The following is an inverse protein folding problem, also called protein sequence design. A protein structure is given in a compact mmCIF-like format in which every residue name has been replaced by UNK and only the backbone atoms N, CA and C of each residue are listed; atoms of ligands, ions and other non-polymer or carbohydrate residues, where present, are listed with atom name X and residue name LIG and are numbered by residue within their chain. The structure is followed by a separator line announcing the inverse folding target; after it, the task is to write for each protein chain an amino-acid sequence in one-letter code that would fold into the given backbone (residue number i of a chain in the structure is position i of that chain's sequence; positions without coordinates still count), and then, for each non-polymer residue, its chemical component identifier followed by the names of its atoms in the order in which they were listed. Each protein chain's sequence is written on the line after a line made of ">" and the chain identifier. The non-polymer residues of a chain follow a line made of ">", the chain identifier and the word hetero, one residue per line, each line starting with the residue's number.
data_IF_986374986804
#
_entry.id   IF_986374986804
#
_cell.length_a   1.000
_cell.length_b   1.000
_cell.length_c   1.000
_cell.angle_alpha   90.00
_cell.angle_beta   90.00
_cell.angle_gamma   90.00
#
_symmetry.space_group_name_H-M   'P 1'
#
loop_
_entity.id
_entity.type
_entity.pdbx_description
1 polymer ?
#
# COMPACT_ATOMS: atom_id res chain seq x y z
N UNK A 1 -19.20 -5.11 -5.28
CA UNK A 1 -19.94 -4.92 -3.37
C UNK A 1 -18.73 -6.07 -2.98
N UNK A 2 -19.20 -8.20 -3.63
CA UNK A 2 -18.12 -8.87 -2.95
C UNK A 2 -16.76 -8.64 -2.87
N UNK A 3 -15.93 -8.00 -3.83
CA UNK A 3 -14.57 -7.99 -3.48
C UNK A 3 -13.98 -7.01 -2.61
N UNK A 4 -14.76 -5.86 -2.48
CA UNK A 4 -14.62 -4.92 -1.69
C UNK A 4 -14.44 -5.31 -0.09
N UNK A 5 -15.66 -5.97 -0.14
CA UNK A 5 -15.77 -6.62 1.41
C UNK A 5 -14.69 -7.50 1.88
N UNK A 6 -13.95 -8.52 0.24
CA UNK A 6 -13.50 -9.28 1.30
C UNK A 6 -12.13 -8.99 1.34
N UNK A 7 -11.38 -7.55 0.35
CA UNK A 7 -10.35 -7.00 0.42
C UNK A 7 -10.21 -5.93 1.90
N UNK A 8 -11.67 -5.47 2.56
CA UNK A 8 -11.75 -4.75 3.51
C UNK A 8 -11.16 -5.17 4.88
N UNK A 9 -11.35 -7.02 4.81
CA UNK A 9 -11.04 -8.14 6.08
C UNK A 9 -9.68 -7.88 5.99
N UNK A 10 -8.63 -8.13 5.12
CA UNK A 10 -7.25 -7.78 5.04
C UNK A 10 -7.07 -6.86 6.09
N UNK A 11 -7.10 -5.50 6.00
CA UNK A 11 -6.74 -4.33 6.56
C UNK A 11 -7.16 -4.31 7.87
N UNK A 12 -8.64 -4.42 8.31
CA UNK A 12 -9.16 -5.05 9.47
C UNK A 12 -8.62 -6.28 10.26
N UNK A 13 -8.23 -7.18 9.86
CA UNK A 13 -7.18 -8.02 10.24
C UNK A 13 -5.87 -7.48 11.02
N UNK A 14 -5.13 -6.67 9.76
CA UNK A 14 -3.89 -6.35 10.09
C UNK A 14 -4.41 -4.94 11.48
N UNK A 15 -5.40 -4.46 11.41
CA UNK A 15 -5.84 -3.62 13.07
C UNK A 15 -5.73 -4.65 14.34
N UNK A 16 -6.09 -5.51 14.38
CA UNK A 16 -6.33 -6.57 15.15
C UNK A 16 -4.83 -7.39 15.68
N UNK A 17 -3.76 -7.00 14.65
CA UNK A 17 -2.35 -7.02 15.03
C UNK A 17 -1.77 -6.41 16.21
N UNK A 18 -1.82 -5.40 16.52
CA UNK A 18 -1.83 -4.66 17.56
C UNK A 18 -1.82 -5.43 18.94
N UNK A 19 -3.47 -5.33 19.21
CA UNK A 19 -4.18 -6.63 20.26
C UNK A 19 -2.97 -7.62 20.46
N UNK A 20 -2.83 -8.30 19.43
CA UNK A 20 -2.12 -9.59 19.53
C UNK A 20 -1.03 -8.95 19.62
N UNK A 21 -0.64 -8.48 19.03
CA UNK A 21 1.56 -8.05 19.46
C UNK A 21 1.15 -7.60 20.96
N UNK A 22 0.48 -6.67 21.49
CA UNK A 22 0.67 -6.30 22.94
C UNK A 22 0.04 -6.92 24.10
N UNK A 23 -0.74 -8.10 24.09
CA UNK A 23 -1.44 -8.43 24.97
C UNK A 23 -1.18 -10.06 24.94
N UNK A 24 -0.32 -10.55 24.21
CA UNK A 24 -0.05 -12.53 23.96
C UNK A 24 0.97 -12.95 23.19
N UNK A 25 2.41 -11.71 23.09
CA UNK A 25 3.13 -11.76 22.84
C UNK A 25 4.55 -11.24 23.05
N UNK A 26 5.62 -11.87 23.96
CA UNK A 26 6.59 -11.55 24.67
C UNK A 26 7.10 -10.05 23.71
N UNK A 27 7.39 -9.04 24.55
CA UNK A 27 7.68 -7.37 24.20
C UNK A 27 9.25 -7.54 23.59
N UNK A 28 10.04 -8.68 23.83
CA UNK A 28 11.39 -8.48 23.44
C UNK A 28 10.97 -9.53 22.06
N UNK A 29 10.23 -9.90 21.95
CA UNK A 29 10.00 -10.41 20.61
C UNK A 29 9.50 -9.87 19.20
N UNK A 30 9.92 -8.83 18.88
CA UNK A 30 8.92 -8.37 17.97
C UNK A 30 9.64 -8.44 16.61
N UNK A 31 10.91 -8.75 16.28
CA UNK A 31 11.84 -9.33 15.13
C UNK A 31 11.43 -10.74 14.62
N UNK A 32 11.40 -11.92 16.13
CA UNK A 32 10.50 -12.95 15.99
C UNK A 32 9.35 -12.82 15.52
N UNK A 33 8.70 -12.08 16.00
CA UNK A 33 6.87 -11.74 15.80
C UNK A 33 6.87 -11.64 14.11
N UNK A 34 7.50 -10.42 13.45
CA UNK A 34 7.81 -10.58 12.09
C UNK A 34 8.27 -11.63 10.98
N UNK A 35 9.24 -12.25 11.60
CA UNK A 35 9.65 -13.43 10.82
C UNK A 35 8.68 -15.03 11.33
N UNK A 36 7.70 -14.83 12.46
CA UNK A 36 6.75 -15.92 11.91
C UNK A 36 5.69 -15.38 11.25
N UNK A 37 5.12 -14.16 11.35
CA UNK A 37 4.45 -13.98 10.51
C UNK A 37 4.73 -13.72 9.06
N UNK A 38 6.14 -13.64 8.38
CA UNK A 38 6.56 -13.65 7.19
C UNK A 38 6.93 -15.05 6.29
N UNK A 39 8.03 -15.95 7.39
CA UNK A 39 8.73 -16.92 6.26
C UNK A 39 7.69 -18.38 6.37
N UNK A 40 7.30 -18.52 7.73
CA UNK A 40 6.10 -19.46 7.94
C UNK A 40 4.95 -19.82 6.76
N UNK A 41 4.39 -18.74 6.68
CA UNK A 41 3.11 -17.76 5.86
C UNK A 41 3.57 -17.83 4.64
N UNK A 42 4.88 -17.66 4.42
CA UNK A 42 5.38 -17.38 2.59
C UNK A 42 5.80 -19.29 2.23
N UNK A 43 6.00 -20.15 3.19
CA UNK A 43 6.35 -21.01 2.57
C UNK A 43 5.37 -21.92 2.57
N UNK A 44 3.92 -21.65 3.32
CA UNK A 44 2.76 -22.81 3.34
C UNK A 44 2.34 -22.07 2.20
N UNK A 45 2.29 -20.77 1.32
CA UNK A 45 1.44 -20.30 0.46
C UNK A 45 2.28 -20.75 -0.90
N UNK A 46 3.38 -20.67 -0.65
CA UNK A 46 4.07 -21.55 -1.90
C UNK A 46 3.61 -23.04 -1.90
N UNK A 47 3.77 -23.58 -0.65
CA UNK A 47 3.11 -25.04 -0.94
C UNK A 47 1.92 -25.32 -1.68
N UNK A 48 1.18 -24.48 -0.73
CA UNK A 48 -0.62 -24.62 -1.29
C UNK A 48 -0.87 -24.12 -2.67
N UNK A 49 0.22 -22.61 -3.24
CA UNK A 49 0.46 -22.60 -4.63
C UNK A 49 0.81 -23.23 -5.82
N UNK A 50 1.83 -23.96 -5.29
CA UNK A 50 2.48 -25.22 -5.89
C UNK A 50 3.04 -23.74 -7.48
N UNK A 51 3.60 -22.99 -6.98
CA UNK A 51 3.93 -22.00 -8.48
C UNK A 51 5.49 -21.26 -7.75
N UNK A 52 6.42 -21.98 -7.96
CA UNK A 52 7.88 -20.75 -7.44
C UNK A 52 7.69 -20.05 -8.43
N UNK A 53 8.50 -19.08 -8.22
CA UNK A 53 9.14 -18.00 -8.94
C UNK A 53 9.68 -18.26 -10.53
N UNK A 54 9.90 -17.55 -11.26
CA UNK A 54 10.31 -18.16 -12.45
C UNK A 54 11.02 -16.55 -13.54
N UNK A 55 11.96 -16.99 -13.94
CA UNK A 55 12.75 -15.88 -14.87
C UNK A 55 13.51 -14.51 -13.90
N UNK A 56 13.22 -13.75 -14.28
CA UNK A 56 13.70 -12.69 -13.37
C UNK A 56 12.63 -12.17 -12.18
N UNK A 57 11.65 -13.29 -11.68
CA UNK A 57 11.17 -13.26 -10.80
C UNK A 57 11.12 -13.43 -9.46
N UNK A 58 12.39 -13.89 -9.56
CA UNK A 58 13.34 -14.49 -8.14
C UNK A 58 13.66 -13.41 -8.22
N UNK A 59 14.58 -12.54 -8.62
CA UNK A 59 15.20 -11.29 -7.62
C UNK A 59 13.96 -10.27 -7.52
N UNK A 60 13.24 -10.19 -8.21
CA UNK A 60 12.06 -9.34 -8.21
C UNK A 60 10.99 -9.42 -7.21
N UNK A 61 10.96 -10.69 -6.69
CA UNK A 61 10.68 -10.85 -5.40
C UNK A 61 11.42 -11.04 -4.48
N UNK A 62 12.45 -11.21 -4.30
CA UNK A 62 13.93 -10.81 -3.28
C UNK A 62 13.74 -9.18 -3.24
N UNK A 63 13.30 -8.34 -4.14
CA UNK A 63 13.61 -7.01 -3.88
C UNK A 63 12.20 -6.52 -2.92
N UNK A 64 11.52 -6.99 -4.03
CA UNK A 64 9.90 -6.63 -3.23
C UNK A 64 9.45 -7.18 -1.58
N UNK A 65 9.70 -8.14 -1.17
CA UNK A 65 9.88 -8.65 -0.30
C UNK A 65 10.85 -8.11 0.64
N UNK A 66 12.37 -8.17 0.38
CA UNK A 66 13.25 -7.47 1.30
C UNK A 66 12.32 -5.86 1.69
N UNK A 67 12.12 -5.21 0.69
CA UNK A 67 11.41 -3.75 0.75
C UNK A 67 10.53 -3.40 1.56
N UNK A 68 9.61 -4.41 1.21
CA UNK A 68 7.98 -4.61 2.37
C UNK A 68 7.73 -5.26 3.39
N UNK A 69 8.80 -5.85 3.80
CA UNK A 69 8.69 -7.25 4.61
C UNK A 69 10.40 -7.15 5.40
N UNK A 70 11.43 -7.60 4.44
CA UNK A 70 12.47 -7.64 5.17
C UNK A 70 12.95 -6.55 6.04
N UNK A 71 13.64 -5.54 5.33
CA UNK A 71 13.85 -4.72 5.85
C UNK A 71 12.86 -3.06 6.31
N UNK A 72 11.47 -3.48 5.93
CA UNK A 72 10.65 -2.66 7.13
C UNK A 72 10.08 -3.08 8.12
N UNK A 73 10.06 -4.49 8.58
CA UNK A 73 9.34 -4.40 10.10
C UNK A 73 10.57 -4.06 10.79
N UNK A 74 12.09 -4.38 10.48
CA UNK A 74 13.14 -4.36 11.52
C UNK A 74 13.66 -2.97 11.80
N UNK A 75 13.55 -1.87 10.64
CA UNK A 75 13.62 -0.44 10.66
C UNK A 75 12.43 -0.05 11.77
N UNK A 76 11.21 -0.47 11.36
CA UNK A 76 9.71 -0.57 12.13
C UNK A 76 9.97 -0.30 13.64
N UNK A 77 10.43 -1.52 14.19
CA UNK A 77 10.47 -1.82 15.39
C UNK A 77 11.96 -1.19 16.25
N UNK A 78 13.12 -0.99 15.41
CA UNK A 78 14.02 -0.28 16.10
C UNK A 78 13.59 1.35 15.87
N UNK A 79 12.70 1.51 14.88
CA UNK A 79 12.18 3.22 15.65
C UNK A 79 10.91 3.44 16.62
N UNK A 80 9.87 1.85 16.62
CA UNK A 80 9.21 1.81 17.77
C UNK A 80 9.87 1.85 19.34
N UNK A 81 10.85 0.98 19.12
CA UNK A 81 12.45 1.06 20.63
C UNK A 81 12.43 1.99 20.83
N UNK A 82 12.89 3.02 20.23
CA UNK A 82 14.07 3.95 20.28
C UNK A 82 12.73 5.54 20.58
N UNK A 83 11.79 6.04 19.69
CA UNK A 83 11.05 6.63 19.51
C UNK A 83 9.60 6.76 20.80
N UNK A 84 9.39 7.40 21.14
CA UNK A 84 8.15 7.46 21.64
C UNK A 84 6.97 7.15 20.36
N UNK A 85 5.91 6.56 20.93
CA UNK A 85 4.95 5.71 19.77
C UNK A 85 4.19 7.17 18.99
N UNK A 86 4.20 8.03 19.18
CA UNK A 86 3.61 9.34 18.81
C UNK A 86 4.70 9.66 17.01
N UNK A 87 5.96 9.98 17.57
CA UNK A 87 6.89 10.28 16.64
C UNK A 87 6.86 9.18 15.68
N UNK A 88 6.98 8.01 15.99
CA UNK A 88 7.10 6.52 15.03
C UNK A 88 6.08 6.92 14.43
N UNK A 89 4.98 7.00 14.71
CA UNK A 89 3.81 7.20 14.05
C UNK A 89 3.89 8.34 13.35
N UNK A 90 4.02 9.26 13.38
CA UNK A 90 4.41 10.66 12.32
C UNK A 90 5.10 10.45 11.25
N UNK A 91 6.40 9.46 11.20
CA UNK A 91 7.18 9.11 10.54
C UNK A 91 6.51 7.85 9.34
N UNK A 92 5.49 7.37 9.92
CA UNK A 92 4.67 6.06 9.04
C UNK A 92 3.88 6.79 8.28
N UNK A 93 3.07 7.82 9.00
CA UNK A 93 2.41 9.19 8.46
C UNK A 93 2.61 9.93 7.32
N UNK A 94 3.98 9.67 6.99
CA UNK A 94 5.03 10.47 6.19
C UNK A 94 4.87 9.69 5.24
N UNK A 95 4.75 8.17 4.52
CA UNK A 95 4.78 7.48 3.61
C UNK A 95 4.23 7.81 2.92
N UNK A 96 2.80 8.16 2.66
CA UNK A 96 1.80 8.35 1.49
C UNK A 96 2.37 9.71 0.34
N UNK A 97 3.27 10.57 1.67
CA UNK A 97 4.10 11.64 0.59
C UNK A 97 5.35 10.85 -0.10
N UNK A 98 6.08 10.34 0.82
CA UNK A 98 7.08 9.55 -0.44
C UNK A 98 6.23 8.76 -1.74
N UNK A 99 5.68 7.75 -0.80
CA UNK A 99 4.83 7.11 -2.25
C UNK A 99 4.75 8.32 -3.22
N UNK A 100 3.67 9.54 -3.44
CA UNK A 100 3.43 10.24 -3.92
C UNK A 100 4.69 10.95 -4.60
N UNK A 101 5.80 11.35 -4.10
CA UNK A 101 7.19 11.60 -4.52
C UNK A 101 7.94 10.21 -5.50
N UNK A 102 7.93 9.39 -4.91
CA UNK A 102 8.15 7.86 -5.85
C UNK A 102 7.33 7.68 -6.99
N UNK A 103 6.25 7.73 -7.03
CA UNK A 103 5.35 7.41 -8.37
C UNK A 103 5.72 8.68 -9.14
N UNK A 104 6.45 10.04 -9.32
CA UNK A 104 6.27 10.45 -10.26
C UNK A 104 7.74 10.39 -10.72
N UNK A 105 8.89 10.20 -10.03
CA UNK A 105 9.63 9.61 -10.57
C UNK A 105 10.38 7.85 -11.17
N UNK A 106 9.79 7.12 -10.47
CA UNK A 106 9.48 5.62 -11.25
C UNK A 106 8.32 5.15 -11.94
N UNK A 107 7.24 6.06 -11.87
CA UNK A 107 6.28 5.85 -12.72
C UNK A 107 5.77 7.00 -13.53
N UNK A 108 6.48 8.02 -13.51
CA UNK A 108 6.12 9.15 -14.49
C UNK A 108 4.90 9.74 -14.41
N UNK A 109 3.99 9.46 -13.12
CA UNK A 109 2.81 10.04 -12.57
C UNK A 109 2.99 11.57 -12.63
N UNK A 110 1.97 12.53 -12.98
CA UNK A 110 1.83 14.01 -12.81
C UNK A 110 1.75 14.50 -11.19
N UNK A 111 2.40 14.93 -11.05
CA UNK A 111 2.14 15.07 -9.16
C UNK A 111 1.29 15.80 -9.24
N UNK A 112 -0.01 15.85 -8.50
CA UNK A 112 -1.03 16.47 -7.95
C UNK A 112 -0.60 17.06 -7.04
N UNK A 113 -0.89 18.45 -6.92
CA UNK A 113 -0.68 19.58 -5.84
C UNK A 113 -1.86 19.41 -4.65
N UNK A 114 -2.67 18.63 -4.75
CA UNK A 114 -3.68 18.30 -4.26
C UNK A 114 -3.31 17.43 -3.49
N UNK A 115 -2.46 15.84 -3.68
CA UNK A 115 -2.23 15.07 -2.94
C UNK A 115 -0.77 15.56 -2.37
N UNK A 116 0.19 16.53 -2.74
CA UNK A 116 0.94 16.97 -1.90
C UNK A 116 0.27 18.06 -0.61
N UNK A 117 -0.42 18.81 -0.90
CA UNK A 117 -1.04 19.57 0.24
C UNK A 117 -2.04 18.71 0.83
N UNK A 118 -2.80 17.42 0.62
CA UNK A 118 -3.02 16.48 1.79
C UNK A 118 -2.08 15.71 2.16
N UNK A 119 -0.75 15.40 2.03
CA UNK A 119 0.40 14.83 2.61
C UNK A 119 0.66 15.55 3.57
N UNK A 120 0.81 16.80 3.48
CA UNK A 120 1.35 17.93 4.36
C UNK A 120 0.21 17.85 5.36
N UNK A 121 -1.05 17.76 5.64
CA UNK A 121 -1.83 17.70 6.52
C UNK A 121 -2.20 16.84 7.22
N UNK A 122 -1.65 15.74 6.44
CA UNK A 122 -1.46 14.22 7.30
C UNK A 122 -0.19 13.77 8.19
N UNK A 123 1.28 14.89 7.81
CA UNK A 123 2.00 14.81 8.59
C UNK A 123 1.81 15.90 9.65
N UNK A 124 1.12 16.86 9.92
CA UNK A 124 0.44 17.71 10.50
C UNK A 124 -0.58 17.16 11.56
N UNK A 125 -1.13 16.40 11.22
CA UNK A 125 -2.15 15.39 12.01
C UNK A 125 -1.72 14.74 12.83
N UNK A 126 -0.67 14.02 12.22
CA UNK A 126 0.30 12.93 13.14
C UNK A 126 0.81 13.57 14.10
N UNK A 127 1.45 14.86 13.68
CA UNK A 127 2.47 15.31 14.33
C UNK A 127 1.77 16.26 16.15
N UNK A 128 0.28 16.52 15.52
CA UNK A 128 -0.97 16.61 17.08
C UNK A 128 -0.80 15.57 17.78
N UNK A 129 -0.76 14.29 17.27
CA UNK A 129 -0.93 12.96 18.31
C UNK A 129 0.40 12.73 18.90
N UNK A 130 1.33 13.49 18.49
CA UNK A 130 2.73 13.19 18.82
C UNK A 130 3.42 14.35 19.97
N UNK A 131 3.09 15.67 19.69
CA UNK A 131 3.70 16.72 20.70
C UNK A 131 3.09 16.40 21.72
N UNK A 132 3.47 16.00 22.53
CA UNK A 132 3.49 15.27 24.44
C UNK A 132 4.66 15.72 24.66
N UNK A 133 4.19 16.64 26.21
CA UNK A 133 5.63 17.39 26.80
C UNK A 133 6.97 16.48 27.19
N UNK A 134 6.97 15.42 27.27
CA UNK A 134 8.30 14.29 27.52
C UNK A 134 8.74 13.54 25.72
N UNK A 135 8.87 14.46 25.15
CA UNK A 135 9.51 14.00 23.72
C UNK A 135 10.76 13.81 23.60
N UNK A 136 11.57 12.60 24.30
CA UNK A 136 13.20 12.56 23.62
C UNK A 136 13.16 11.81 22.59
N UNK A 137 13.93 12.49 21.21
CA UNK A 137 14.31 12.56 20.11
C UNK A 137 15.53 11.66 20.20
N UNK A 138 15.75 10.66 20.05
CA UNK A 138 16.86 9.96 19.75
C UNK A 138 16.75 9.37 18.07
N UNK A 139 17.83 10.14 17.96
CA UNK A 139 18.29 10.78 16.20
C UNK A 139 18.44 8.84 15.55
N UNK A 140 18.39 7.86 16.01
CA UNK A 140 18.70 6.65 15.56
C UNK A 140 17.82 5.96 14.67
N UNK A 141 16.60 6.24 15.88
CA UNK A 141 14.85 5.88 15.88
C UNK A 141 14.36 6.48 14.68
N UNK A 142 14.73 7.99 14.53
CA UNK A 142 14.09 8.57 13.45
C UNK A 142 14.42 8.36 12.06
N UNK A 143 15.93 8.09 11.99
CA UNK A 143 16.37 7.56 10.90
C UNK A 143 16.10 6.18 10.65
N UNK A 144 15.60 5.67 11.31
CA UNK A 144 14.79 3.87 10.96
C UNK A 144 13.73 4.42 10.79
N UNK A 145 12.95 5.06 11.24
CA UNK A 145 11.32 5.68 10.78
C UNK A 145 11.42 5.94 9.59
N UNK A 146 11.91 7.12 9.15
CA UNK A 146 12.26 7.02 7.50
C UNK A 146 12.55 6.65 6.52
N UNK A 147 14.29 5.69 6.96
CA UNK A 147 14.29 4.31 6.26
C UNK A 147 13.26 3.33 5.56
N UNK A 148 12.28 3.21 7.30
CA UNK A 148 11.73 2.47 7.40
C UNK A 148 10.34 2.75 6.09
N UNK A 149 9.79 3.97 6.63
CA UNK A 149 9.06 4.59 5.59
C UNK A 149 9.43 4.74 4.07
N UNK A 150 10.37 5.49 3.37
CA UNK A 150 11.10 4.79 2.13
C UNK A 150 11.40 3.72 1.58
N UNK A 151 11.36 2.93 2.60
CA UNK A 151 11.69 1.62 1.74
C UNK A 151 9.89 0.64 1.37
N UNK A 152 9.60 0.96 2.37
CA UNK A 152 7.49 0.79 2.34
C UNK A 152 7.27 1.66 0.88
N UNK A 153 7.69 2.69 1.06
CA UNK A 153 6.93 3.59 -0.14
C UNK A 153 7.38 2.61 -1.64
N UNK A 154 8.82 2.89 -1.88
CA UNK A 154 9.44 2.53 -2.97
C UNK A 154 8.97 0.83 -2.93
N UNK A 155 8.86 0.00 -2.30
CA UNK A 155 8.55 -1.42 -2.36
C UNK A 155 7.04 -1.80 -2.94
N UNK A 156 6.43 -0.55 -2.49
CA UNK A 156 4.54 -0.25 -2.72
C UNK A 156 4.56 0.51 -4.05
N UNK A 157 5.60 1.23 -4.58
CA UNK A 157 5.89 1.73 -5.47
C UNK A 157 6.06 1.02 -6.79
N UNK A 158 7.29 0.23 -6.51
CA UNK A 158 8.17 -1.42 -7.31
C UNK A 158 6.88 -2.03 -7.62
N UNK A 159 6.01 -2.52 -6.53
CA UNK A 159 4.99 -3.73 -6.41
C UNK A 159 4.00 -3.31 -7.54
N UNK A 160 3.66 -1.93 -8.01
CA UNK A 160 3.06 -1.28 -9.11
C UNK A 160 3.52 -1.19 -10.06
N UNK A 161 4.60 -1.02 -10.00
CA UNK A 161 5.65 -0.88 -11.54
C UNK A 161 5.76 -2.48 -12.33
N UNK A 162 6.00 -2.97 -11.83
CA UNK A 162 6.25 -4.58 -12.14
C UNK A 162 5.14 -5.40 -12.15
N UNK A 163 4.02 -4.73 -11.67
CA UNK A 163 2.98 -5.95 -11.35
C UNK A 163 2.63 -7.04 -10.84
N UNK A 164 2.22 -7.53 -11.41
CA UNK A 164 2.18 -9.57 -10.93
C UNK A 164 2.54 -10.17 -12.52
N UNK A 165 3.04 -11.67 -12.62
CA UNK A 165 3.41 -12.30 -13.41
C UNK A 165 2.17 -12.85 -14.33
N UNK A 166 1.89 -13.06 -15.64
CA UNK A 166 0.78 -13.27 -15.93
C UNK A 166 1.02 -15.16 -15.51
N UNK A 167 -0.57 -15.55 -15.20
CA UNK A 167 -0.82 -16.25 -14.90
C UNK A 167 -0.64 -16.85 -13.14
N UNK A 168 -0.06 -16.35 -12.70
CA UNK A 168 0.21 -16.47 -10.84
C UNK A 168 -0.92 -15.97 -10.11
N UNK A 169 -1.21 -16.65 -9.16
CA UNK A 169 -2.44 -16.32 -8.34
C UNK A 169 -1.99 -15.57 -7.22
N UNK A 170 -2.94 -14.77 -6.68
CA UNK A 170 -2.21 -14.19 -5.45
C UNK A 170 -1.76 -14.77 -4.33
N UNK A 171 -2.54 -15.74 -3.79
CA UNK A 171 -1.76 -16.55 -3.20
C UNK A 171 -0.19 -16.94 -3.36
N UNK A 172 0.14 -17.54 -4.64
CA UNK A 172 1.77 -17.79 -5.03
C UNK A 172 2.46 -16.11 -4.70
N UNK A 173 1.97 -14.73 -5.14
CA UNK A 173 2.86 -14.03 -5.03
C UNK A 173 2.83 -13.57 -3.34
N UNK A 174 1.99 -13.62 -2.86
CA UNK A 174 1.97 -13.49 -1.52
C UNK A 174 2.90 -14.44 -0.40
N UNK A 175 3.02 -15.47 -1.61
CA UNK A 175 3.79 -16.09 -0.85
C UNK A 175 5.22 -15.90 -1.13
N UNK A 176 5.45 -15.38 -2.57
CA UNK A 176 6.99 -15.97 -3.22
C UNK A 176 7.35 -13.90 -2.18
N UNK A 177 6.32 -12.89 -2.05
CA UNK A 177 7.40 -11.92 -1.65
C UNK A 177 7.70 -12.27 0.47
N UNK A 178 6.44 -12.83 1.04
CA UNK A 178 6.49 -13.40 2.24
C UNK A 178 7.74 -14.35 2.81
N UNK A 179 8.01 -15.03 1.99
CA UNK A 179 9.10 -15.84 2.02
C UNK A 179 10.71 -14.91 1.75
N UNK A 180 10.68 -14.02 0.80
CA UNK A 180 11.62 -13.34 0.25
C UNK A 180 12.23 -12.68 1.66
N UNK A 181 10.62 -11.90 1.42
CA UNK A 181 10.86 -10.97 3.22
C UNK A 181 11.01 -11.33 4.91
N UNK A 182 10.73 -13.25 4.68
CA UNK A 182 10.98 -13.67 5.95
C UNK A 182 12.23 -14.29 5.57
N UNK A 183 13.01 -14.90 4.74
CA UNK A 183 14.13 -15.65 4.34
C UNK A 183 15.00 -14.25 4.81
N UNK A 184 15.01 -12.91 4.64
CA UNK A 184 15.78 -11.92 4.76
C UNK A 184 15.80 -11.69 6.70
N UNK A 185 14.90 -11.88 7.28
CA UNK A 185 14.46 -11.26 8.23
C UNK A 185 15.41 -12.56 9.51
N UNK A 186 15.40 -13.68 9.02
CA UNK A 186 16.04 -15.09 9.52
C UNK A 186 17.27 -14.40 10.17
N UNK A 187 18.27 -13.43 9.43
CA UNK A 187 20.02 -13.11 9.77
C UNK A 187 19.81 -12.23 11.20
N UNK A 188 18.52 -10.64 10.95
CA UNK A 188 18.76 -9.87 12.10
C UNK A 188 18.23 -10.51 12.89
N UNK A 189 17.04 -11.54 13.08
CA UNK A 189 16.93 -12.09 13.74
C UNK A 189 17.52 -13.05 14.75
N UNK A 190 17.98 -13.65 14.28
CA UNK A 190 19.44 -14.73 14.80
C UNK A 190 20.20 -14.37 15.15
N UNK A 191 20.91 -12.77 14.61
CA UNK A 191 22.04 -11.90 15.32
C UNK A 191 21.43 -11.46 16.14
N UNK A 192 20.62 -10.34 16.55
CA UNK A 192 20.01 -9.60 17.68
C UNK A 192 19.04 -10.04 18.65
N UNK A 193 18.28 -10.92 18.49
CA UNK A 193 17.10 -11.28 19.45
C UNK A 193 16.84 -12.78 19.89
N UNK A 194 17.18 -14.03 18.56
CA UNK A 194 17.38 -15.28 18.63
C UNK A 194 15.39 -15.80 18.54
N UNK A 195 15.73 -17.06 19.38
CA UNK A 195 14.08 -17.23 19.94
C UNK A 195 13.51 -16.59 21.23
N UNK A 196 12.39 -15.81 21.51
CA UNK A 196 12.09 -15.36 22.63
C UNK A 196 11.95 -16.44 23.40
N UNK A 197 12.20 -16.43 24.75
CA UNK A 197 11.57 -17.31 26.20
C UNK A 197 10.47 -17.13 26.95
N UNK A 198 10.21 -18.26 26.91
CA UNK A 198 9.09 -18.20 27.42
C UNK A 198 7.70 -18.15 26.74
N UNK A 199 7.77 -18.65 25.75
CA UNK A 199 6.55 -18.80 24.98
C UNK A 199 5.66 -19.73 24.81
N UNK A 200 4.20 -19.28 25.95
CA UNK A 200 3.32 -20.16 26.39
C UNK A 200 2.55 -20.28 25.54
N UNK A 201 1.53 -21.11 26.03
CA UNK A 201 0.19 -21.36 24.85
C UNK A 201 -0.54 -20.06 24.40
N UNK A 202 -0.81 -19.04 24.79
CA UNK A 202 -1.04 -17.85 24.38
C UNK A 202 -0.12 -17.46 23.72
N UNK A 203 1.16 -17.08 23.74
CA UNK A 203 1.87 -16.39 22.69
C UNK A 203 1.58 -17.95 21.34
N UNK A 204 1.66 -18.92 21.78
CA UNK A 204 1.77 -19.98 20.58
C UNK A 204 0.71 -19.51 19.75
N UNK A 205 -0.39 -19.32 20.28
CA UNK A 205 -1.81 -19.00 20.11
C UNK A 205 -1.46 -17.82 18.99
N UNK A 206 -0.88 -16.30 19.42
CA UNK A 206 -0.39 -15.22 19.16
C UNK A 206 0.11 -15.39 17.74
N UNK A 207 1.25 -16.05 17.44
CA UNK A 207 2.41 -15.99 16.63
C UNK A 207 1.42 -16.95 15.66
N UNK A 208 0.53 -17.92 15.56
CA UNK A 208 0.03 -18.91 14.88
C UNK A 208 -1.16 -17.69 13.87
N UNK A 209 -2.22 -16.79 14.86
CA UNK A 209 -2.62 -16.41 14.48
C UNK A 209 -2.05 -15.13 13.56
N UNK A 210 -0.84 -14.69 13.69
CA UNK A 210 0.04 -13.63 13.13
C UNK A 210 0.62 -14.21 11.98
N UNK A 211 0.72 -15.80 11.59
CA UNK A 211 1.03 -16.08 10.18
C UNK A 211 -0.17 -16.96 9.16
N UNK A 212 -1.12 -17.35 9.79
CA UNK A 212 -1.78 -18.16 9.46
C UNK A 212 -3.11 -16.61 9.19
N UNK A 213 -3.33 -15.96 9.94
CA UNK A 213 -4.91 -14.98 9.48
C UNK A 213 -3.90 -14.28 8.81
N UNK A 214 -2.97 -13.38 9.86
CA UNK A 214 -2.40 -11.66 9.35
C UNK A 214 -1.17 -11.99 8.06
N UNK A 215 -1.02 -12.86 8.33
CA UNK A 215 0.01 -13.29 6.97
C UNK A 215 -1.01 -13.55 5.49
N UNK A 216 -0.98 -15.60 5.80
CA UNK A 216 -1.70 -16.11 4.33
C UNK A 216 -2.79 -15.56 3.99
N UNK A 217 -3.54 -15.43 5.17
CA UNK A 217 -5.07 -15.17 4.77
C UNK A 217 -5.35 -14.07 4.10
N UNK A 218 -4.23 -13.08 5.11
CA UNK A 218 -4.70 -11.19 4.68
C UNK A 218 -4.02 -10.96 3.50
N UNK A 219 -3.08 -11.26 3.41
CA UNK A 219 -2.08 -10.57 2.54
C UNK A 219 -2.65 -11.39 0.81
N UNK A 220 -2.83 -12.61 1.36
CA UNK A 220 -3.90 -13.33 -0.13
C UNK A 220 -5.31 -12.66 -0.71
N UNK A 221 -6.16 -12.16 -0.08
CA UNK A 221 -7.27 -11.02 0.39
C UNK A 221 -6.61 -9.65 -0.19
N UNK A 222 -5.98 -9.16 0.60
CA UNK A 222 -5.69 -7.65 -0.14
C UNK A 222 -4.76 -8.02 -1.53
N UNK A 223 -3.46 -9.08 -2.10
CA UNK A 223 -3.42 -8.42 -3.37
C UNK A 223 -4.70 -9.60 -3.94
N UNK A 224 -4.94 -10.01 -3.81
CA UNK A 224 -6.14 -10.51 -4.81
C UNK A 224 -7.42 -9.08 -5.26
N UNK A 225 -7.47 -8.15 -4.41
CA UNK A 225 -8.20 -7.12 -4.00
C UNK A 225 -7.37 -5.80 -5.13
N UNK A 226 -6.26 -5.80 -5.01
CA UNK A 226 -4.86 -4.78 -5.56
C UNK A 226 -5.03 -4.89 -6.77
N UNK A 227 -4.97 -6.36 -7.31
CA UNK A 227 -5.49 -6.58 -8.80
C UNK A 227 -6.31 -6.33 -9.75
N UNK A 228 -7.31 -5.57 -8.41
CA UNK A 228 -8.99 -5.71 -9.32
C UNK A 228 -9.67 -4.36 -8.82
N UNK A 229 -9.11 -4.01 -8.01
CA UNK A 229 -9.95 -2.84 -6.95
C UNK A 229 -9.31 -1.51 -7.97
N UNK A 230 -9.66 -0.17 -8.07
CA UNK A 230 -8.86 1.21 -8.01
C UNK A 230 -8.22 1.65 -7.10
N UNK A 231 -7.23 2.27 -7.52
CA UNK A 231 -6.20 2.46 -6.52
C UNK A 231 -7.06 3.51 -5.26
N UNK A 232 -7.50 4.45 -5.26
CA UNK A 232 -8.37 4.93 -4.30
C UNK A 232 -9.17 3.99 -3.85
N UNK A 233 -9.62 3.17 -3.82
CA UNK A 233 -10.38 1.91 -3.39
C UNK A 233 -9.48 1.28 -2.43
N UNK A 234 -8.53 1.11 -3.00
CA UNK A 234 -7.55 0.09 -2.18
C UNK A 234 -7.02 0.92 -1.04
N UNK A 235 -6.76 2.37 -1.66
CA UNK A 235 -6.34 3.06 -0.59
C UNK A 235 -7.08 3.78 0.87
N UNK A 236 -8.65 3.95 0.39
CA UNK A 236 -9.48 3.80 1.53
C UNK A 236 -9.66 2.96 1.64
N UNK A 237 -9.50 1.48 1.95
CA UNK A 237 -9.87 -0.06 2.92
C UNK A 237 -8.12 -0.09 3.28
N UNK A 238 -7.38 0.42 3.18
CA UNK A 238 -6.02 0.56 4.05
C UNK A 238 -6.38 1.40 5.46
N UNK A 239 -7.18 2.41 5.25
CA UNK A 239 -7.49 3.35 6.56
C UNK A 239 -8.45 2.37 7.43
N UNK A 240 -8.51 1.10 7.33
CA UNK A 240 -9.31 0.69 7.81
C UNK A 240 -8.56 -0.22 9.48
N UNK A 241 -7.38 -0.21 8.81
CA UNK A 241 -6.75 -0.91 9.61
C UNK A 241 -5.71 0.09 10.96
N UNK A 242 -5.57 1.47 10.99
CA UNK A 242 -5.66 2.42 12.38
C UNK A 242 -6.51 2.46 12.64
N UNK A 243 -8.02 2.66 12.16
CA UNK A 243 -9.09 2.45 12.93
C UNK A 243 -9.63 1.24 13.49
N UNK A 244 -9.32 0.51 13.36
CA UNK A 244 -9.45 -0.92 14.29
C UNK A 244 -8.81 -1.29 15.34
N UNK A 245 -7.14 -1.10 14.97
CA UNK A 245 -6.63 -0.78 16.16
C UNK A 245 -6.54 0.17 16.75
N UNK A 246 -7.08 1.57 17.05
CA UNK A 246 -7.51 2.12 17.80
C UNK A 246 -8.72 2.00 18.84
N UNK A 247 -9.60 1.45 17.57
CA UNK A 247 -10.97 0.78 18.03
C UNK A 247 -10.85 0.08 19.00
N UNK A 248 -9.62 -1.33 19.08
CA UNK A 248 -9.65 -2.16 19.94
C UNK A 248 -8.43 -1.81 20.82
N UNK A 249 -8.06 -0.70 20.98
CA UNK A 249 -7.44 -0.05 21.99
C UNK A 249 -8.09 0.51 23.29
N UNK A 250 -8.83 1.40 22.24
CA UNK A 250 -9.79 1.85 23.62
C UNK A 250 -11.23 1.00 23.91
N UNK A 251 -11.52 -0.12 23.46
CA UNK A 251 -12.30 -1.01 23.87
C UNK A 251 -11.80 -2.11 24.27
N UNK A 252 -10.61 -2.40 23.87
CA UNK A 252 -10.22 -4.02 24.70
C UNK A 252 -9.04 -3.31 26.05
N UNK A 253 -8.16 -2.78 25.48
CA UNK A 253 -7.12 -2.46 26.45
C UNK A 253 -7.72 -1.28 27.17
N UNK A 254 -8.96 -0.80 27.27
CA UNK A 254 -8.60 0.29 28.11
C UNK A 254 -8.05 2.06 27.78
N UNK A 255 -7.64 1.88 26.43
CA UNK A 255 -6.71 3.05 26.21
C UNK A 255 -7.58 4.39 26.12
N UNK A 256 -7.04 5.93 26.91
CA UNK A 256 -7.80 6.45 27.44
C UNK A 256 -6.73 7.83 25.76
N UNK A 257 -7.86 7.83 24.94
CA UNK A 257 -6.93 8.76 23.87
C UNK A 257 -7.34 9.90 24.33
N UNK A 258 -6.27 11.08 24.09
CA UNK A 258 -6.13 12.15 24.96
C UNK A 258 -6.66 13.47 23.67
N UNK A 259 -7.32 14.39 23.57
CA UNK A 259 -7.77 15.10 22.91
C UNK A 259 -7.00 15.53 21.69
N UNK A 260 -5.79 16.02 22.08
CA UNK A 260 -4.68 16.12 20.96
C UNK A 260 -4.57 14.89 19.83
N UNK A 261 -4.65 13.40 20.51
CA UNK A 261 -4.70 12.06 19.76
C UNK A 261 -5.88 11.95 18.66
N UNK A 262 -7.10 12.48 19.23
CA UNK A 262 -8.25 12.14 18.59
C UNK A 262 -8.26 12.75 17.42
N UNK A 263 -8.15 14.71 17.72
CA UNK A 263 -7.73 15.52 16.61
C UNK A 263 -6.88 15.26 15.62
N UNK A 264 -5.61 14.86 16.10
CA UNK A 264 -4.91 14.26 15.03
C UNK A 264 -4.94 13.37 14.11
N UNK A 265 -5.23 12.29 14.72
CA UNK A 265 -5.90 10.97 13.80
C UNK A 265 -6.80 11.18 12.97
N UNK A 266 -7.97 11.99 13.72
CA UNK A 266 -9.11 12.59 12.69
C UNK A 266 -8.02 13.39 11.43
N UNK A 267 -7.46 14.43 11.96
CA UNK A 267 -6.60 15.15 10.47
C UNK A 267 -6.02 14.09 9.68
N UNK A 268 -5.28 13.18 10.13
CA UNK A 268 -4.87 12.25 9.34
C UNK A 268 -5.66 11.53 8.80
N UNK A 269 -6.61 11.02 9.22
CA UNK A 269 -7.92 10.53 8.23
C UNK A 269 -8.23 11.24 7.12
N UNK A 270 -8.76 12.07 7.52
CA UNK A 270 -9.26 13.03 6.86
C UNK A 270 -8.02 13.51 5.77
N UNK A 271 -6.97 13.90 5.89
CA UNK A 271 -5.73 14.13 4.92
C UNK A 271 -5.87 12.77 4.10
N UNK A 272 -5.43 11.58 4.51
CA UNK A 272 -5.47 10.48 3.63
C UNK A 272 -6.79 10.04 2.91
N UNK A 273 -7.77 10.37 3.42
CA UNK A 273 -9.13 10.14 2.67
C UNK A 273 -9.29 11.61 1.59
N UNK A 274 -8.96 12.63 1.93
CA UNK A 274 -9.37 14.02 0.73
C UNK A 274 -8.10 13.67 -0.57
N UNK A 275 -6.93 13.69 0.37
CA UNK A 275 -5.60 13.15 -0.49
C UNK A 275 -5.80 11.95 -2.41
N UNK A 276 -6.74 11.02 -1.58
CA UNK A 276 -7.24 10.15 -2.50
C UNK A 276 -8.22 10.35 -3.52
N UNK A 277 -8.99 11.71 -2.84
CA UNK A 277 -10.60 12.27 -3.75
C UNK A 277 -9.70 13.08 -4.71
N UNK A 278 -9.12 12.53 -6.24
CA UNK A 278 -8.38 13.75 -6.83
C UNK A 278 -9.81 14.64 -7.04
N UNK A 279 -9.07 16.51 -7.32
CA UNK A 279 -10.56 17.15 -7.58
C UNK A 279 -11.26 16.52 -8.81
N UNK A 280 -12.18 16.77 -8.91
CA UNK A 280 -12.85 16.73 -9.57
C UNK A 280 -12.48 18.11 -10.91
N UNK A 281 -11.77 17.39 -11.76
CA UNK A 281 -11.15 18.60 -13.13
C UNK A 281 -12.74 18.98 -13.71
N UNK A 282 -13.06 20.16 -13.39
CA UNK A 282 -14.50 20.78 -14.56
C UNK A 282 -13.74 20.79 -15.90
N UNK A 283 -14.18 19.87 -16.58
CA UNK A 283 -13.83 19.95 -17.95
C UNK A 283 -14.31 21.68 -18.36
N UNK A 284 -13.18 22.42 -19.13
CA UNK A 284 -13.33 23.92 -19.39
C UNK A 284 -14.99 23.48 -19.95
N UNK A 285 -15.69 24.54 -20.13
CA UNK A 285 -16.66 24.63 -20.82
C UNK A 285 -16.27 24.37 -22.55
N UNK A 286 -16.46 23.84 -23.72
CA UNK A 286 -16.99 23.68 -24.48
C UNK A 286 -16.82 24.94 -25.14
N UNK A 287 -15.04 25.58 -25.80
CA UNK A 287 -15.31 26.53 -26.07
C UNK A 287 -16.28 26.27 -27.52
N UNK A 288 -17.10 27.07 -27.47
CA UNK A 288 -17.91 27.13 -28.87
C UNK A 288 -16.89 27.50 -29.78
N UNK A 289 -17.40 27.05 -31.36
CA UNK A 289 -16.74 27.09 -32.16
C UNK A 289 -16.02 28.62 -33.08
N UNK A 290 -15.19 28.33 -33.18
CA UNK A 290 -14.65 29.02 -34.63
C UNK A 290 -13.27 28.00 -34.91
N UNK A 291 -14.15 27.11 -36.49
CA UNK A 291 -13.02 26.69 -37.40
C UNK A 291 -12.55 27.51 -37.74
N UNK A 292 -11.46 26.70 -37.63
CA UNK A 292 -10.42 28.02 -38.92
C UNK A 292 -9.71 26.52 -39.62
N UNK A 293 -10.12 26.49 -40.53
CA UNK A 293 -9.54 25.66 -41.46
C UNK A 293 -7.80 26.03 -41.61
N UNK A 294 -6.96 24.59 -41.45
CA UNK A 294 -5.90 24.78 -41.79
C UNK A 294 -4.53 24.60 -41.18
N UNK A 295 -4.60 23.18 -40.17
CA UNK A 295 -3.31 22.54 -40.11
C UNK A 295 -3.09 21.18 -40.08
N UNK A 296 -4.75 20.43 -40.08
CA UNK A 296 -4.48 18.75 -40.64
C UNK A 296 -4.42 18.40 -41.88
N UNK A 297 -4.61 19.45 -43.06
CA UNK A 297 -3.65 18.97 -44.22
C UNK A 297 -2.55 19.17 -44.56
N UNK A 298 -1.72 19.74 -43.50
CA UNK A 298 0.14 19.96 -42.88
C UNK A 298 0.39 18.50 -42.61
N UNK A 299 -0.18 18.26 -41.82
CA UNK A 299 0.14 17.03 -41.04
C UNK A 299 -0.13 15.54 -42.02
N UNK A 300 -1.41 15.41 -42.67
CA UNK A 300 -1.52 14.65 -43.50
C UNK A 300 -0.65 13.79 -44.69
N UNK A 301 0.24 15.73 -45.17
CA UNK A 301 1.42 15.27 -46.50
C UNK A 301 2.71 15.07 -45.48
N UNK A 302 2.63 15.01 -44.07
CA UNK A 302 4.30 14.42 -43.78
C UNK A 302 4.47 13.31 -43.20
N UNK A 303 2.83 12.29 -42.82
CA UNK A 303 3.22 11.06 -42.99
C UNK A 303 2.42 10.34 -43.61
N UNK A 304 3.38 9.83 -44.47
CA UNK A 304 3.06 8.70 -45.63
C UNK A 304 2.30 7.68 -44.94
N UNK A 305 1.98 7.28 -44.37
CA UNK A 305 1.27 5.68 -43.95
C UNK A 305 -0.12 5.87 -44.38
N UNK A 306 -0.36 4.73 -44.97
CA UNK A 306 -1.90 4.32 -45.84
C UNK A 306 -2.99 3.95 -44.20
N UNK A 307 -3.93 4.69 -44.39
CA UNK A 307 -4.96 4.29 -43.35
C UNK A 307 -5.65 3.47 -44.66
N UNK A 308 -6.13 1.91 -43.62
CA UNK A 308 -7.08 1.12 -44.44
C UNK A 308 -8.67 1.53 -44.47
N UNK A 309 -9.01 1.15 -45.62
CA UNK A 309 -10.05 1.50 -45.73
C UNK A 309 -11.41 0.92 -45.35
N UNK A 310 -11.46 0.68 -44.37
CA UNK A 310 -12.27 0.27 -43.72
C UNK A 310 -13.16 0.72 -42.55
N UNK A 311 -12.75 2.35 -42.76
CA UNK A 311 -13.58 3.31 -41.42
C UNK A 311 -14.29 4.08 -42.18
N UNK A 312 -15.12 3.27 -43.50
CA UNK A 312 -15.87 4.10 -44.22
C UNK A 312 -17.27 3.33 -44.11
N UNK A 313 -17.66 3.06 -43.62
CA UNK A 313 -19.24 2.21 -43.88
C UNK A 313 -19.85 3.34 -44.33
N UNK A 314 -21.66 2.76 -44.72
CA UNK A 314 -21.86 3.75 -45.93
C UNK A 314 -23.11 4.47 -45.64
N UNK A 315 -23.13 5.67 -45.72
CA UNK A 315 -24.47 6.51 -45.45
C UNK A 315 -24.53 7.22 -46.45
N UNK A 316 -24.21 7.61 -47.45
CA UNK A 316 -24.64 8.60 -48.79
C UNK A 316 -25.25 8.00 -50.13
N UNK A 317 -26.38 6.80 -50.26
CA UNK A 317 -26.88 6.39 -51.41
C UNK A 317 -28.08 6.62 -51.12
N UNK A 318 -28.58 8.05 -51.24
CA UNK A 318 -30.27 8.43 -51.70
C UNK A 318 -30.08 8.71 -53.00
N UNK A 319 -30.55 7.96 -54.07
CA UNK A 319 -31.19 8.70 -54.99
C UNK A 319 -32.07 7.75 -55.29
N UNK A 320 -33.24 8.30 -55.43
CA UNK A 320 -34.47 7.68 -56.83
C UNK A 320 -33.98 8.78 -57.93
N UNK A 321 -34.07 8.53 -59.15
CA UNK A 321 -34.44 8.55 -60.45
C UNK A 321 -35.75 9.81 -60.79
N UNK A 322 -35.19 10.59 -61.52
CA UNK A 322 -36.14 11.49 -62.81
C UNK A 322 -37.49 11.19 -63.04
N UNK A 323 -38.38 11.99 -62.42
CA UNK A 323 -39.89 12.07 -63.36
C UNK A 323 -39.87 13.36 -63.80
N UNK A 324 -39.95 14.03 -65.03
CA UNK A 324 -40.43 15.51 -65.38
C UNK A 324 -41.09 14.25 -67.22
N UNK A 325 -42.64 13.40 -66.62
CA UNK A 325 -43.32 14.16 -67.62
C UNK A 325 -44.99 13.77 -66.86
#
# INVERSE_FOLDING_TARGET
>A
MRRTLTTALAPAVWGTTYLVTTEFLPADGAMFAALTRALPAGLLAVLLARTLPHGDWWWKALVLGTLNIGLFFPLLFLAAERLPGGVAATLGASQPIMVAGLAVVVLGERLSRWRLGWGIVGVIGVGLIVLGPDAALDATGLLAGVAGAASMALGVTLTKRWGRPEGVGSLAYAGWLLTAGGLVLVVPTALHEGVPTGIDAAALGGYLWLGLVGGILAYTLWFRGLGTLPVTATALLGLLSPLVAAGLGVLVLGETLTTPQVLGFALALAALVAGQLAPVRRRPPPTGGLLRPGHAELVALWVGECVPAEVLGPAALDQPRAGRQ
#
